data_IF_384866356273
#
_entry.id   IF_384866356273
#
_cell.length_a   1.000
_cell.length_b   1.000
_cell.length_c   1.000
_cell.angle_alpha   90.00
_cell.angle_beta   90.00
_cell.angle_gamma   90.00
#
_symmetry.space_group_name_H-M   'P 1'
#
loop_
_entity.id
_entity.type
_entity.pdbx_description
1 polymer ?
#
# COMPACT_ATOMS: atom_id res chain seq x y z
N UNK A 1 23.24 -10.31 2.49
CA UNK A 1 23.17 -9.52 3.35
C UNK A 1 22.98 -10.02 4.58
N UNK A 2 23.89 -9.29 5.84
CA UNK A 2 23.74 -10.42 6.90
C UNK A 2 23.08 -9.52 8.39
N UNK A 3 22.56 -10.40 8.59
CA UNK A 3 21.32 -10.27 9.87
C UNK A 3 21.61 -8.53 10.48
N UNK A 4 22.80 -7.86 10.68
CA UNK A 4 22.77 -6.70 11.41
C UNK A 4 22.73 -5.55 10.36
N UNK A 5 22.96 -5.87 8.99
CA UNK A 5 22.52 -4.73 7.73
C UNK A 5 21.21 -4.45 7.52
N UNK A 6 20.35 -6.04 8.18
CA UNK A 6 18.52 -5.75 7.98
C UNK A 6 17.76 -4.64 9.69
N UNK A 7 19.08 -5.00 10.26
CA UNK A 7 18.09 -4.15 11.86
C UNK A 7 18.53 -2.66 11.46
N UNK A 8 20.07 -2.50 11.35
CA UNK A 8 19.91 -1.02 11.20
C UNK A 8 19.38 -0.17 9.89
N UNK A 9 18.98 -0.60 8.68
CA UNK A 9 17.75 -0.31 7.49
C UNK A 9 16.73 0.02 8.36
N UNK A 10 16.05 -0.98 9.34
CA UNK A 10 15.19 -0.44 10.38
C UNK A 10 15.24 0.07 10.59
N UNK A 11 16.17 0.95 11.50
CA UNK A 11 16.58 1.85 12.57
C UNK A 11 16.80 3.22 11.37
N UNK A 12 17.69 3.23 10.84
CA UNK A 12 17.51 4.56 9.92
C UNK A 12 15.90 4.70 9.59
N UNK A 13 15.65 3.53 9.20
CA UNK A 13 13.72 4.57 8.45
C UNK A 13 12.69 4.55 10.07
N UNK A 14 12.97 3.69 10.65
CA UNK A 14 12.12 4.87 11.70
C UNK A 14 12.92 6.10 12.39
N UNK A 15 14.20 6.11 12.74
CA UNK A 15 14.43 7.43 12.48
C UNK A 15 14.20 8.39 12.05
N UNK A 16 13.93 8.32 10.35
CA UNK A 16 13.87 9.30 9.54
C UNK A 16 12.64 9.53 9.64
N UNK A 17 11.20 8.62 10.42
CA UNK A 17 9.39 8.90 10.37
C UNK A 17 9.17 9.12 11.60
N UNK A 18 9.98 8.40 12.44
CA UNK A 18 9.55 8.44 14.20
C UNK A 18 9.12 9.97 14.62
N UNK A 19 7.86 10.32 15.17
CA UNK A 19 7.13 11.43 15.73
C UNK A 19 6.48 10.35 17.06
N UNK A 20 6.59 11.16 18.10
CA UNK A 20 5.67 10.31 19.22
C UNK A 20 4.23 10.69 19.30
N UNK A 21 3.99 11.19 18.39
CA UNK A 21 2.20 11.54 18.55
C UNK A 21 1.99 10.30 17.38
N UNK A 22 2.47 9.78 16.71
CA UNK A 22 2.36 8.49 15.38
C UNK A 22 2.43 7.42 16.08
N UNK A 23 1.44 6.41 15.50
CA UNK A 23 1.68 5.43 15.81
C UNK A 23 1.98 4.50 14.83
N UNK A 24 3.32 2.88 15.14
CA UNK A 24 3.91 2.60 14.31
C UNK A 24 3.44 0.98 14.60
N UNK A 25 3.13 -0.15 13.35
CA UNK A 25 3.42 -1.54 13.62
C UNK A 25 4.19 -2.03 12.67
N UNK A 26 5.01 -2.82 13.36
CA UNK A 26 5.91 -3.63 12.46
C UNK A 26 5.67 -4.56 11.93
N UNK A 27 5.57 -5.78 11.07
CA UNK A 27 5.35 -6.77 10.48
C UNK A 27 6.75 -7.73 10.54
N UNK A 28 7.38 -8.33 11.52
CA UNK A 28 8.16 -9.04 11.39
C UNK A 28 8.24 -10.36 10.57
N UNK A 29 8.50 -10.89 9.24
CA UNK A 29 8.42 -12.09 8.81
C UNK A 29 9.22 -13.22 9.80
N UNK A 30 8.64 -14.30 9.47
CA UNK A 30 9.11 -15.63 10.14
C UNK A 30 9.99 -16.28 9.65
N UNK A 31 10.73 -15.92 8.59
CA UNK A 31 11.83 -15.90 7.77
C UNK A 31 12.82 -15.42 8.23
N UNK A 32 12.79 -14.51 8.96
CA UNK A 32 13.61 -13.49 9.52
C UNK A 32 14.21 -14.43 11.00
N UNK A 33 15.82 -14.03 10.21
CA UNK A 33 16.68 -14.85 11.53
C UNK A 33 16.24 -14.25 13.42
N UNK A 34 16.38 -15.80 13.67
CA UNK A 34 16.46 -15.23 15.27
C UNK A 34 16.68 -14.02 16.14
N UNK A 35 18.31 -13.17 15.71
CA UNK A 35 18.83 -12.70 16.37
C UNK A 35 18.01 -11.02 16.05
N UNK A 36 17.42 -11.01 14.68
CA UNK A 36 16.62 -9.57 14.78
C UNK A 36 15.36 -10.03 15.23
N UNK A 37 14.76 -11.34 15.09
CA UNK A 37 13.57 -11.11 16.54
C UNK A 37 13.60 -10.44 17.89
N UNK A 38 15.24 -11.13 18.16
CA UNK A 38 15.28 -11.02 19.09
C UNK A 38 15.48 -8.91 19.37
N UNK A 39 16.35 -8.54 18.53
CA UNK A 39 16.12 -6.91 18.55
C UNK A 39 15.52 -6.19 18.51
N UNK A 40 14.14 -6.60 17.70
CA UNK A 40 12.68 -6.29 17.35
C UNK A 40 12.05 -6.30 18.81
N UNK A 41 12.14 -7.46 19.60
CA UNK A 41 11.46 -7.19 20.66
C UNK A 41 11.87 -6.40 21.79
N UNK A 42 13.24 -6.31 21.77
CA UNK A 42 13.90 -5.27 22.52
C UNK A 42 13.53 -4.11 22.28
N UNK A 43 13.56 -3.97 21.00
CA UNK A 43 12.94 -2.21 20.40
C UNK A 43 11.90 -1.75 20.47
N UNK A 44 11.12 -2.65 20.70
CA UNK A 44 9.91 -2.38 20.92
C UNK A 44 9.33 -1.76 22.25
N UNK A 45 10.55 -1.83 23.46
CA UNK A 45 10.13 -1.51 24.65
C UNK A 45 10.79 -0.39 25.02
N UNK A 46 11.38 0.29 23.83
CA UNK A 46 11.65 1.35 24.06
C UNK A 46 10.80 2.15 23.57
N UNK A 47 9.92 2.30 23.00
CA UNK A 47 8.92 2.87 21.92
C UNK A 47 7.32 2.70 22.64
N UNK A 48 6.61 3.31 22.95
CA UNK A 48 5.19 3.23 23.63
C UNK A 48 4.27 3.59 22.62
N UNK A 49 4.71 3.86 21.75
CA UNK A 49 4.07 3.94 20.23
C UNK A 49 4.71 3.26 19.04
N UNK A 50 4.86 2.39 19.33
CA UNK A 50 5.85 1.18 18.50
C UNK A 50 5.30 -0.41 18.02
N UNK A 51 4.47 -1.01 17.75
CA UNK A 51 4.00 -1.77 17.72
C UNK A 51 4.53 -3.30 16.85
N UNK A 52 5.02 -4.63 17.41
CA UNK A 52 6.21 -5.70 16.58
C UNK A 52 4.81 -6.42 16.44
N UNK A 53 4.73 -7.30 15.39
CA UNK A 53 4.09 -8.40 14.94
C UNK A 53 4.51 -9.41 14.72
N UNK A 54 4.78 -10.85 14.92
CA UNK A 54 5.68 -11.80 13.98
C UNK A 54 4.23 -12.01 13.40
N UNK A 55 5.16 -11.98 12.07
CA UNK A 55 3.82 -12.79 10.73
C UNK A 55 4.58 -14.08 10.47
N UNK A 56 3.48 -14.93 9.71
CA UNK A 56 4.37 -16.20 8.61
C UNK A 56 5.47 -15.17 8.04
N UNK A 57 6.49 -16.37 7.31
CA UNK A 57 7.08 -16.27 6.31
C UNK A 57 6.70 -15.58 5.30
N UNK A 58 6.98 -14.35 4.91
CA UNK A 58 7.19 -12.82 3.95
C UNK A 58 7.73 -13.27 2.95
N UNK A 59 7.39 -13.39 1.59
CA UNK A 59 8.15 -13.85 0.29
C UNK A 59 7.33 -12.62 -1.14
N UNK A 60 8.40 -12.88 -1.94
CA UNK A 60 7.81 -11.31 -2.87
C UNK A 60 6.58 -12.02 -3.52
N UNK A 61 5.32 -10.67 -3.77
CA UNK A 61 3.86 -11.21 -4.49
C UNK A 61 3.78 -13.06 -3.88
N UNK A 62 3.78 -12.86 -2.83
CA UNK A 62 2.72 -13.67 -2.06
C UNK A 62 1.84 -13.22 -1.19
N UNK A 63 0.61 -13.70 -1.09
CA UNK A 63 -0.27 -13.09 -0.31
C UNK A 63 0.08 -12.72 1.32
N UNK A 64 1.36 -13.56 1.77
CA UNK A 64 1.49 -12.71 3.09
C UNK A 64 1.90 -11.53 3.39
N UNK A 65 2.33 -10.59 2.45
CA UNK A 65 2.68 -9.14 2.19
C UNK A 65 1.18 -8.31 2.56
N UNK A 66 -0.22 -8.97 1.78
CA UNK A 66 -1.47 -8.19 2.28
C UNK A 66 -1.67 -8.71 3.72
N UNK A 67 -1.39 -9.92 3.84
CA UNK A 67 -1.89 -10.53 5.00
C UNK A 67 -1.20 -9.82 6.47
N UNK A 68 -0.04 -9.32 6.31
CA UNK A 68 0.74 -8.92 7.58
C UNK A 68 0.46 -7.05 7.57
N UNK A 69 0.52 -6.69 6.49
CA UNK A 69 -0.19 -5.37 6.18
C UNK A 69 -1.41 -4.92 6.67
N UNK A 70 -2.25 -5.87 6.46
CA UNK A 70 -3.67 -5.94 6.95
C UNK A 70 -3.52 -6.48 8.43
N UNK A 71 -2.87 -6.86 8.82
CA UNK A 71 -2.53 -7.53 10.36
C UNK A 71 -2.45 -6.02 11.36
N UNK A 72 -1.71 -5.46 10.59
CA UNK A 72 -0.60 -4.11 11.10
C UNK A 72 -2.11 -2.85 10.82
N UNK A 73 -3.23 -2.80 9.70
CA UNK A 73 -4.31 -1.73 9.86
C UNK A 73 -5.24 -2.45 10.62
N UNK A 74 -5.98 -3.85 11.34
CA UNK A 74 -6.42 -4.40 12.28
C UNK A 74 -5.68 -3.95 13.61
N UNK A 75 -5.08 -4.17 13.71
CA UNK A 75 -4.22 -4.08 15.26
C UNK A 75 -4.05 -2.02 15.79
N UNK A 76 -4.05 -1.27 14.42
CA UNK A 76 -4.18 -0.05 14.29
C UNK A 76 -4.95 0.30 14.77
N UNK A 77 -6.61 -0.02 14.23
CA UNK A 77 -7.72 0.73 14.12
C UNK A 77 -8.24 -0.12 15.53
N UNK A 78 -7.49 -0.61 16.10
CA UNK A 78 -8.41 -0.90 17.01
C UNK A 78 -7.88 -0.35 18.75
N UNK A 79 -6.68 0.61 18.56
CA UNK A 79 -6.32 1.87 19.46
C UNK A 79 -7.16 2.80 19.52
N UNK A 80 -6.76 2.98 20.91
CA UNK A 80 -7.78 4.09 21.66
C UNK A 80 -7.22 5.78 21.23
N UNK A 81 -5.80 5.54 20.83
CA UNK A 81 -4.82 6.55 20.10
C UNK A 81 -5.79 7.45 18.63
N UNK A 82 -5.68 8.59 18.50
CA UNK A 82 -7.06 9.46 17.13
C UNK A 82 -6.04 9.63 16.26
N UNK A 83 -5.52 8.91 15.91
CA UNK A 83 -4.43 8.61 14.47
C UNK A 83 -5.68 8.79 13.41
N UNK A 84 -5.04 9.62 12.33
CA UNK A 84 -6.32 10.12 11.40
C UNK A 84 -5.99 9.61 9.76
N UNK A 85 -4.47 9.15 9.76
CA UNK A 85 -4.58 8.23 8.56
C UNK A 85 -3.73 6.97 8.42
N UNK A 86 -3.78 6.12 7.76
CA UNK A 86 -3.02 4.78 8.08
C UNK A 86 -2.25 4.61 6.58
N UNK A 87 -0.77 4.57 6.35
CA UNK A 87 0.03 4.40 5.47
C UNK A 87 1.10 3.24 5.60
N UNK A 88 1.14 2.05 4.60
CA UNK A 88 2.26 1.44 5.04
C UNK A 88 3.38 1.26 3.91
N UNK A 89 4.54 0.86 4.73
CA UNK A 89 5.87 1.50 3.58
C UNK A 89 6.73 -0.27 3.79
N UNK A 90 7.44 -0.41 2.90
CA UNK A 90 8.59 -1.76 3.23
C UNK A 90 9.62 -1.30 3.62
N UNK A 91 10.45 -2.61 3.67
CA UNK A 91 11.93 -2.18 4.55
C UNK A 91 12.76 -1.39 3.26
N UNK A 92 12.73 -1.15 2.21
CA UNK A 92 13.33 -0.40 1.11
C UNK A 92 12.74 0.70 0.93
N UNK A 93 11.94 1.45 1.32
CA UNK A 93 11.16 2.82 1.43
C UNK A 93 12.00 3.57 2.56
N UNK A 94 12.22 4.99 1.42
CA UNK A 94 12.42 6.51 2.12
C UNK A 94 11.76 7.83 2.49
N UNK A 95 11.62 8.56 2.93
CA UNK A 95 10.81 9.62 3.39
C UNK A 95 11.53 10.57 2.16
N UNK A 96 10.21 11.11 1.69
CA UNK A 96 10.82 12.03 0.61
C UNK A 96 10.05 13.42 0.76
N UNK A 97 9.47 13.47 2.46
CA UNK A 97 8.85 14.40 3.06
C UNK A 97 9.17 14.05 4.70
N UNK A 98 9.16 15.39 5.29
CA UNK A 98 8.97 15.40 6.54
C UNK A 98 8.19 15.34 7.27
N UNK A 99 8.19 15.38 8.51
CA UNK A 99 6.70 14.48 9.01
C UNK A 99 5.88 15.62 9.25
N UNK A 100 6.22 17.00 9.51
CA UNK A 100 5.59 17.90 9.29
C UNK A 100 4.88 17.90 7.83
N UNK A 101 5.71 17.83 7.12
CA UNK A 101 5.07 17.88 5.52
C UNK A 101 4.04 17.16 5.60
N UNK A 102 4.11 15.70 5.78
CA UNK A 102 3.12 14.44 5.60
C UNK A 102 1.97 15.35 6.22
N UNK A 103 2.24 15.65 7.60
CA UNK A 103 0.64 16.14 8.61
C UNK A 103 0.38 17.43 7.52
N UNK A 104 0.85 18.08 6.67
CA UNK A 104 -0.02 19.40 6.34
C UNK A 104 -0.69 18.81 5.14
N UNK A 105 0.02 17.76 4.65
CA UNK A 105 -0.48 17.47 3.25
C UNK A 105 -1.89 16.06 3.85
N UNK A 106 -2.15 15.58 5.11
CA UNK A 106 -2.72 14.53 5.33
C UNK A 106 -4.14 15.36 5.66
N UNK A 107 -4.02 16.87 6.40
CA UNK A 107 -4.81 17.53 6.80
C UNK A 107 -5.50 17.92 5.55
N UNK A 108 -4.69 18.32 4.36
CA UNK A 108 -5.26 19.04 3.13
C UNK A 108 -6.39 18.13 2.52
N UNK A 109 -6.08 16.65 3.04
CA UNK A 109 -6.90 15.61 1.76
C UNK A 109 -8.41 15.72 3.06
N UNK A 110 -8.30 16.03 4.10
CA UNK A 110 -10.00 16.23 4.51
C UNK A 110 -10.61 14.86 4.58
N UNK A 111 -9.88 13.97 5.12
CA UNK A 111 -10.33 12.03 5.28
C UNK A 111 -10.83 11.56 3.68
N UNK A 112 -10.26 11.82 2.77
CA UNK A 112 -10.22 11.28 1.29
C UNK A 112 -8.86 10.29 1.41
N UNK A 113 -9.21 9.44 0.49
CA UNK A 113 -8.63 8.39 0.80
C UNK A 113 -7.77 7.98 -0.83
N UNK A 114 -5.92 8.24 -0.71
CA UNK A 114 -5.73 8.10 -1.61
C UNK A 114 -4.85 7.01 -2.40
N UNK A 115 -5.29 6.53 -3.43
CA UNK A 115 -4.91 5.37 -3.64
C UNK A 115 -4.82 5.37 -5.55
N UNK A 116 -3.31 4.35 -6.05
CA UNK A 116 -3.85 4.67 -7.67
C UNK A 116 -4.77 3.31 -8.22
N UNK A 117 -5.66 3.28 -8.91
CA UNK A 117 -6.74 2.83 -9.67
C UNK A 117 -5.99 2.64 -11.03
N UNK A 118 -6.38 1.16 -11.43
CA UNK A 118 -6.13 0.76 -12.72
C UNK A 118 -6.62 -0.73 -13.51
N UNK A 119 -6.45 -1.09 -14.19
CA UNK A 119 -6.99 -2.07 -14.99
C UNK A 119 -6.48 -3.50 -13.99
N UNK A 120 -7.05 -4.29 -12.92
CA UNK A 120 -6.31 -5.42 -12.72
C UNK A 120 -5.94 -6.36 -13.90
N UNK A 121 -4.84 -7.10 -14.10
CA UNK A 121 -4.54 -8.06 -14.75
C UNK A 121 -5.23 -9.59 -14.63
N UNK A 122 -5.89 -10.15 -15.76
CA UNK A 122 -6.42 -11.15 -15.43
C UNK A 122 -5.77 -12.52 -15.19
N UNK A 123 -4.46 -12.60 -15.82
CA UNK A 123 -3.39 -13.59 -15.46
C UNK A 123 -3.39 -14.01 -14.27
N UNK A 124 -3.31 -13.03 -12.91
CA UNK A 124 -3.12 -12.90 -11.90
C UNK A 124 -4.10 -13.92 -10.70
N UNK A 125 -5.03 -14.30 -11.37
CA UNK A 125 -6.27 -15.03 -11.30
C UNK A 125 -5.86 -16.54 -11.29
N UNK A 126 -4.91 -17.36 -10.82
CA UNK A 126 -4.65 -18.69 -11.51
C UNK A 126 -6.04 -19.92 -10.65
N UNK A 127 -6.05 -21.18 -11.67
CA UNK A 127 -6.25 -22.32 -11.21
C UNK A 127 -8.07 -21.98 -10.92
N UNK A 128 -8.96 -22.48 -10.24
CA UNK A 128 -10.25 -22.80 -10.25
C UNK A 128 -10.93 -21.11 -10.01
N UNK A 129 -9.98 -20.19 -9.05
CA UNK A 129 -10.78 -18.93 -8.63
C UNK A 129 -10.39 -18.15 -10.27
N UNK A 130 -9.90 -18.15 -11.05
CA UNK A 130 -10.62 -17.65 -12.14
C UNK A 130 -12.09 -17.59 -12.37
N UNK A 131 -12.64 -18.75 -12.05
CA UNK A 131 -14.05 -19.34 -12.30
C UNK A 131 -15.09 -18.67 -11.48
N UNK A 132 -14.67 -18.58 -10.96
CA UNK A 132 -15.75 -17.76 -9.21
C UNK A 132 -15.41 -16.04 -9.46
N UNK A 133 -16.85 -16.07 -8.73
CA UNK A 133 -16.85 -14.73 -9.09
C UNK A 133 -16.89 -13.44 -7.96
N UNK A 134 -15.78 -12.54 -8.40
CA UNK A 134 -15.12 -11.64 -6.85
C UNK A 134 -15.90 -11.31 -5.81
N UNK A 135 -15.85 -10.86 -5.03
CA UNK A 135 -17.45 -10.03 -3.66
C UNK A 135 -17.60 -8.83 -4.49
N UNK A 136 -16.47 -8.27 -5.53
CA UNK A 136 -16.24 -7.15 -5.83
C UNK A 136 -15.70 -6.87 -6.93
N UNK A 137 -15.44 -6.21 -8.10
CA UNK A 137 -15.22 -5.83 -9.31
C UNK A 137 -13.53 -5.70 -8.91
N UNK A 138 -12.41 -6.19 -9.24
CA UNK A 138 -11.06 -6.11 -9.14
C UNK A 138 -10.20 -5.12 -9.84
N UNK A 139 -9.75 -4.30 -8.99
CA UNK A 139 -8.52 -3.50 -9.71
C UNK A 139 -7.38 -3.34 -9.20
N UNK A 140 -6.33 -2.89 -9.81
CA UNK A 140 -4.88 -3.14 -9.51
C UNK A 140 -5.11 -1.48 -8.63
N UNK A 141 -3.76 -1.82 -7.70
CA UNK A 141 -3.05 -0.42 -7.30
C UNK A 141 -1.72 -0.80 -7.18
N UNK A 142 -1.04 0.21 -6.97
CA UNK A 142 0.66 0.47 -6.85
C UNK A 142 0.32 -0.13 -5.26
N UNK A 143 1.59 -0.45 -4.79
CA UNK A 143 1.91 -0.69 -3.29
C UNK A 143 2.05 0.91 -2.23
N UNK A 144 0.89 1.54 -2.92
CA UNK A 144 0.75 2.48 -1.82
C UNK A 144 -0.72 2.94 -2.20
N UNK A 145 -1.14 3.34 -0.76
CA UNK A 145 -1.91 3.40 -0.48
C UNK A 145 -2.41 4.58 1.36
N UNK A 146 -3.16 5.18 0.95
CA UNK A 146 -2.82 6.59 2.63
C UNK A 146 -4.71 6.27 2.40
N UNK A 147 -4.93 5.78 3.30
CA UNK A 147 -6.16 5.68 4.05
C UNK A 147 -6.67 5.96 5.11
N UNK A 148 -7.51 6.93 5.28
CA UNK A 148 -8.76 7.51 6.26
C UNK A 148 -8.82 6.76 7.24
N UNK A 149 -8.73 6.84 8.68
CA UNK A 149 -9.17 6.22 9.81
C UNK A 149 -10.40 5.70 10.11
N UNK A 150 -11.61 6.66 9.32
CA UNK A 150 -12.94 6.18 9.04
C UNK A 150 -12.88 4.74 7.91
N UNK A 151 -12.19 4.86 7.05
CA UNK A 151 -12.01 3.60 5.80
C UNK A 151 -11.60 2.37 6.94
N UNK A 152 -10.37 2.64 7.30
CA UNK A 152 -10.00 1.80 8.17
C UNK A 152 -10.48 0.85 9.20
N UNK A 153 -11.25 1.77 9.99
CA UNK A 153 -12.27 0.83 10.41
C UNK A 153 -13.61 0.52 9.99
N UNK A 154 -14.09 0.31 9.03
CA UNK A 154 -14.54 -0.46 7.92
C UNK A 154 -14.36 -1.32 7.49
N UNK A 155 -13.12 -1.27 6.88
CA UNK A 155 -12.32 -2.64 6.08
C UNK A 155 -12.24 -4.13 7.35
N UNK A 156 -11.90 -3.39 8.59
CA UNK A 156 -10.78 -4.00 9.72
C UNK A 156 -12.63 -4.94 10.03
N UNK A 157 -13.48 -4.69 9.85
CA UNK A 157 -15.03 -5.34 10.22
C UNK A 157 -16.47 -5.90 9.29
N UNK A 158 -15.59 -5.12 8.15
CA UNK A 158 -16.65 -5.71 6.94
C UNK A 158 -16.39 -6.94 6.96
N UNK A 159 -17.82 -7.51 6.71
CA UNK A 159 -17.61 -8.67 5.73
C UNK A 159 -17.34 -9.14 4.34
N UNK A 160 -17.74 -8.13 3.84
CA UNK A 160 -17.49 -7.87 2.17
C UNK A 160 -15.88 -7.78 2.10
N UNK A 161 -15.11 -7.49 2.96
CA UNK A 161 -13.85 -7.08 3.62
C UNK A 161 -13.48 -8.27 3.17
N UNK A 162 -13.43 -9.03 4.34
CA UNK A 162 -13.50 -10.40 4.43
C UNK A 162 -13.22 -11.42 3.21
N UNK A 163 -14.66 -11.59 3.05
CA UNK A 163 -14.49 -12.00 1.80
C UNK A 163 -13.98 -12.15 0.35
N UNK A 164 -13.73 -10.59 0.39
CA UNK A 164 -12.76 -10.14 -0.81
C UNK A 164 -10.98 -10.52 -0.47
N UNK A 165 -10.39 -10.62 0.79
CA UNK A 165 -9.64 -10.84 1.70
C UNK A 165 -9.25 -12.38 1.16
N UNK A 166 -10.09 -13.37 1.18
CA UNK A 166 -10.18 -14.88 1.68
C UNK A 166 -10.22 -14.95 -0.19
N UNK A 167 -10.87 -14.38 -0.75
CA UNK A 167 -10.77 -14.69 -2.45
C UNK A 167 -9.25 -14.27 -2.93
N UNK A 168 -8.57 -12.86 -2.80
CA UNK A 168 -7.30 -12.70 -3.56
C UNK A 168 -6.20 -13.81 -2.43
N UNK A 169 -6.85 -13.99 -1.67
CA UNK A 169 -5.61 -15.67 -1.21
C UNK A 169 -4.88 -16.06 -2.18
N UNK A 170 -5.82 -17.10 -2.88
CA UNK A 170 -5.06 -17.70 -3.87
C UNK A 170 -5.01 -17.33 -5.40
N UNK A 171 -4.77 -15.85 -5.31
CA UNK A 171 -4.58 -15.09 -6.36
C UNK A 171 -2.91 -14.79 -6.16
N UNK A 172 -2.38 -14.06 -7.32
CA UNK A 172 -0.59 -13.84 -7.54
C UNK A 172 -0.61 -11.78 -6.96
N UNK A 173 0.24 -11.96 -6.36
CA UNK A 173 0.33 -10.22 -6.15
C UNK A 173 -0.82 -9.71 -5.63
N UNK A 174 -1.54 -10.14 -4.23
CA UNK A 174 -2.72 -9.92 -3.80
C UNK A 174 -2.94 -8.27 -3.45
N UNK A 175 -1.61 -7.95 -2.52
CA UNK A 175 -1.44 -6.63 -2.54
C UNK A 175 -1.25 -5.26 -3.11
N UNK A 176 -1.36 -5.79 -4.60
CA UNK A 176 -1.94 -4.84 -5.38
C UNK A 176 -3.36 -5.06 -6.02
N UNK A 177 -3.97 -5.44 -5.20
CA UNK A 177 -5.28 -5.31 -6.06
C UNK A 177 -6.88 -5.07 -4.66
N UNK A 178 -5.87 -5.57 -3.07
CA UNK A 178 -6.65 -5.44 -1.82
C UNK A 178 -7.43 -3.68 -2.30
N UNK A 179 -6.40 -2.84 -1.87
CA UNK A 179 -6.53 -1.28 -1.69
C UNK A 179 -7.52 -0.76 -2.45
N UNK A 180 -6.98 -0.65 -4.10
CA UNK A 180 -7.63 -0.28 -4.99
C UNK A 180 -9.35 -1.08 -5.21
N UNK A 181 -9.13 -2.06 -4.95
CA UNK A 181 -10.35 -3.02 -5.05
C UNK A 181 -11.76 -2.29 -4.01
N UNK A 182 -10.82 -2.37 -2.60
CA UNK A 182 -12.45 -1.89 -1.89
C UNK A 182 -12.25 -0.31 -2.21
N UNK A 183 -11.47 0.87 -2.35
CA UNK A 183 -11.71 2.42 -2.83
C UNK A 183 -12.57 2.22 -3.81
N UNK A 184 -12.54 1.54 -4.85
CA UNK A 184 -13.23 1.32 -6.46
C UNK A 184 -14.59 1.32 -6.41
N UNK A 185 -14.83 0.67 -5.77
CA UNK A 185 -16.28 -0.01 -5.56
C UNK A 185 -17.59 0.56 -4.78
N UNK A 186 -17.61 1.54 -5.17
CA UNK A 186 -18.37 2.92 -4.33
C UNK A 186 -20.07 2.18 -4.33
N UNK A 187 -20.60 1.60 -5.23
CA UNK A 187 -21.68 1.30 -5.55
C UNK A 187 -22.19 -0.04 -5.15
N UNK A 188 -21.57 -0.62 -4.81
CA UNK A 188 -21.54 -1.82 -3.46
C UNK A 188 -20.77 -1.67 -2.81
N UNK A 189 -19.47 -1.30 -2.44
CA UNK A 189 -19.50 -0.89 -1.09
C UNK A 189 -18.82 0.13 -1.13
N UNK A 190 -19.61 1.04 -0.68
CA UNK A 190 -19.47 2.92 -0.04
C UNK A 190 -18.91 3.00 0.80
N UNK A 191 -17.45 3.03 0.58
CA UNK A 191 -16.26 3.17 1.97
C UNK A 191 -15.91 4.58 2.17
N UNK A 192 -15.88 4.91 3.69
CA UNK A 192 -15.79 6.31 3.57
C UNK A 192 -14.42 6.67 2.97
N UNK A 193 -14.05 8.23 2.87
CA UNK A 193 -12.70 8.71 1.76
C UNK A 193 -12.80 8.22 0.60
N UNK A 194 -13.47 7.57 -0.04
CA UNK A 194 -13.85 6.94 -1.54
C UNK A 194 -15.25 7.44 -2.30
N UNK A 195 -14.81 8.09 -3.49
CA UNK A 195 -16.57 7.97 -4.00
C UNK A 195 -16.02 7.55 -5.50
N UNK A 196 -15.57 6.64 -5.71
CA UNK A 196 -14.58 6.72 -6.91
C UNK A 196 -15.61 5.37 -7.53
N UNK A 197 -15.63 5.22 -8.78
CA UNK A 197 -16.62 4.65 -9.73
C UNK A 197 -15.34 4.35 -10.29
N UNK A 198 -15.14 2.76 -9.92
CA UNK A 198 -13.79 2.18 -10.71
C UNK A 198 -13.99 1.88 -12.46
N UNK A 199 -15.33 1.43 -12.69
CA UNK A 199 -15.35 1.32 -14.07
C UNK A 199 -15.61 2.47 -14.63
N UNK A 200 -15.80 3.66 -14.11
CA UNK A 200 -15.78 4.68 -14.80
C UNK A 200 -14.29 5.25 -14.47
N UNK A 201 -13.80 5.32 -13.82
CA UNK A 201 -12.65 5.76 -13.45
C UNK A 201 -11.83 5.32 -14.57
N UNK A 202 -11.56 4.60 -14.35
CA UNK A 202 -10.34 3.59 -15.14
C UNK A 202 -10.89 3.55 -16.95
N UNK A 203 -11.89 3.34 -17.39
CA UNK A 203 -12.82 4.23 -19.05
C UNK A 203 -11.95 5.31 -19.14
N UNK A 204 -12.31 6.32 -18.20
CA UNK A 204 -11.70 8.17 -18.31
C UNK A 204 -9.66 8.21 -18.64
N UNK A 205 -9.49 7.43 -17.55
CA UNK A 205 -7.29 6.96 -17.44
C UNK A 205 -7.40 6.61 -18.73
N UNK A 206 -7.71 5.46 -19.26
CA UNK A 206 -7.81 4.71 -21.06
C UNK A 206 -7.99 5.70 -21.52
N UNK A 207 -9.11 6.61 -21.82
CA UNK A 207 -8.68 7.59 -22.64
C UNK A 207 -8.31 9.12 -22.76
N UNK A 208 -7.38 9.47 -21.59
CA UNK A 208 -6.65 10.48 -20.96
C UNK A 208 -5.43 9.75 -22.02
N UNK A 209 -4.97 8.80 -21.87
CA UNK A 209 -3.79 8.40 -21.72
C UNK A 209 -3.66 7.89 -23.06
N UNK A 210 -4.72 7.39 -23.93
CA UNK A 210 -5.03 7.59 -25.56
C UNK A 210 -4.55 8.51 -26.09
N UNK A 211 -5.28 10.00 -25.80
CA UNK A 211 -5.38 11.13 -25.95
C UNK A 211 -3.69 11.88 -25.70
N UNK A 212 -2.94 11.21 -24.75
CA UNK A 212 -1.75 11.77 -24.23
C UNK A 212 -0.20 11.33 -25.47
N UNK A 213 -0.46 9.62 -25.79
CA UNK A 213 0.10 8.92 -26.49
C UNK A 213 -0.19 9.91 -28.18
N UNK A 214 -1.40 9.88 -28.25
CA UNK A 214 -1.27 10.46 -29.88
C UNK A 214 -0.92 11.93 -30.00
N UNK A 215 -0.15 12.56 -28.71
CA UNK A 215 0.08 13.97 -28.84
C UNK A 215 1.58 14.14 -28.89
N UNK A 216 2.23 12.50 -28.22
CA UNK A 216 3.94 12.67 -28.26
C UNK A 216 3.96 11.46 -29.37
N UNK A 217 4.64 12.29 -30.29
CA UNK A 217 4.68 11.65 -31.80
C UNK A 217 6.57 11.42 -31.89
N UNK A 218 7.23 11.82 -30.85
CA UNK A 218 8.47 11.31 -30.70
C UNK A 218 8.90 10.41 -30.06
N UNK A 219 9.16 9.07 -30.64
CA UNK A 219 9.79 7.85 -29.95
C UNK A 219 11.12 8.32 -29.93
N UNK A 220 11.53 8.43 -28.98
CA UNK A 220 12.70 8.12 -28.45
C UNK A 220 13.73 6.86 -27.80
N UNK A 221 14.39 6.80 -28.43
CA UNK A 221 14.83 5.27 -27.75
C UNK A 221 15.17 4.92 -26.14
N UNK A 222 15.32 6.31 -25.34
CA UNK A 222 15.59 7.07 -24.10
C UNK A 222 14.69 8.25 -24.26
N UNK A 223 13.69 8.38 -23.71
CA UNK A 223 13.18 9.80 -23.47
C UNK A 223 13.53 10.52 -21.94
N UNK A 224 14.12 11.27 -22.47
CA UNK A 224 14.93 12.42 -21.00
C UNK A 224 13.56 12.57 -20.61
N UNK A 225 12.90 11.66 -19.09
CA UNK A 225 11.60 11.96 -18.86
C UNK A 225 11.43 13.57 -18.69
N UNK A 226 10.77 13.74 -19.29
CA UNK A 226 9.69 15.17 -19.52
C UNK A 226 8.90 14.99 -17.36
N UNK A 227 9.76 16.16 -16.69
CA UNK A 227 9.17 15.90 -15.65
C UNK A 227 7.65 16.58 -15.92
N UNK A 228 6.95 16.03 -16.23
CA UNK A 228 5.35 16.30 -15.88
C UNK A 228 5.32 16.71 -14.16
N UNK A 229 4.92 18.53 -13.76
CA UNK A 229 4.73 18.59 -12.19
C UNK A 229 3.48 17.52 -11.88
N UNK A 230 3.57 16.99 -11.05
CA UNK A 230 2.58 15.96 -10.55
C UNK A 230 1.99 16.83 -9.51
N UNK A 231 0.63 17.83 -9.70
CA UNK A 231 0.23 18.46 -8.55
C UNK A 231 -0.98 17.49 -7.49
N UNK A 232 -0.76 16.24 -7.53
CA UNK A 232 -1.73 15.44 -6.71
C UNK A 232 -0.09 14.55 -6.01
N UNK A 233 -0.70 14.01 -4.37
CA UNK A 233 0.23 13.68 -3.75
C UNK A 233 0.25 12.33 -4.39
N UNK A 234 1.48 11.70 -3.63
CA UNK A 234 1.97 10.43 -4.21
C UNK A 234 2.11 9.33 -3.15
N UNK A 235 1.51 8.91 -2.15
CA UNK A 235 2.18 7.91 -0.97
C UNK A 235 2.79 6.93 -1.12
N UNK A 236 3.18 7.07 -2.42
CA UNK A 236 4.72 5.79 -2.85
C UNK A 236 5.28 6.37 -4.30
N UNK A 237 6.61 6.59 -4.76
CA UNK A 237 7.01 7.01 -5.74
C UNK A 237 7.77 5.86 -5.94
N UNK A 238 7.57 4.86 -7.45
CA UNK A 238 7.97 3.74 -7.61
C UNK A 238 8.87 3.76 -9.22
N UNK A 239 9.86 4.03 -9.33
CA UNK A 239 11.03 3.75 -10.34
C UNK A 239 11.31 2.11 -10.75
N UNK A 240 10.81 1.61 -11.93
CA UNK A 240 11.05 0.30 -12.18
C UNK A 240 12.20 0.48 -13.67
N UNK A 241 13.58 0.87 -12.97
CA UNK A 241 14.20 0.74 -14.70
C UNK A 241 14.38 -0.51 -15.02
N UNK A 242 14.05 -1.21 -16.64
CA UNK A 242 14.40 -2.03 -17.47
C UNK A 242 15.20 -1.45 -18.79
N UNK A 243 16.64 -2.05 -18.99
CA UNK A 243 16.89 -1.51 -20.33
C UNK A 243 17.91 -0.35 -20.93
N UNK A 244 18.41 0.15 -19.40
CA UNK A 244 19.53 1.29 -19.81
C UNK A 244 20.87 0.47 -19.64
N UNK A 245 21.34 -0.20 -20.02
CA UNK A 245 22.88 -0.75 -19.51
C UNK A 245 24.18 0.73 -19.76
N UNK A 246 24.94 0.98 -19.25
CA UNK A 246 25.74 2.24 -19.44
C UNK A 246 26.14 2.15 -20.73
#
# INVERSE_FOLDING_TARGET
MTNFSKFLKLLFMISSIYAPQNEYCIAVSGSSNELFKILMADFEKCFKNVHVLNRPPISWGSFEIINSTYACLDYLAKLSTPWKYYQYLSGFDAPLKTNYEMVQIFKAMKGAWNVEIKNFQPERLNGDIRNTTPPLNIYKSSLSSLVPRSAANMIVNSPMTRQLFEYLSHSYIPDEAFWATLAANRKTFPIPGSNIDGVEFVANIQKVSKKLQESSKTKAKCPMKTYVTISYYISRYQDWYSGCHG
#
